data_IF_997905476884
#
_entry.id   IF_997905476884
#
_cell.length_a   1.000
_cell.length_b   1.000
_cell.length_c   1.000
_cell.angle_alpha   90.00
_cell.angle_beta   90.00
_cell.angle_gamma   90.00
#
_symmetry.space_group_name_H-M   'P 1'
#
loop_
_entity.id
_entity.type
_entity.pdbx_description
1 polymer ?
#
# COMPACT_ATOMS: atom_id res chain seq x y z
N UNK A 1 3.87 4.96 -38.93
CA UNK A 1 3.41 5.70 -37.64
C UNK A 1 3.98 5.00 -36.77
N UNK A 2 4.50 5.93 -35.38
CA UNK A 2 4.97 4.86 -34.50
C UNK A 2 4.01 4.36 -33.39
N UNK A 3 4.05 3.29 -32.60
CA UNK A 3 3.15 3.59 -31.59
C UNK A 3 3.21 3.96 -30.35
N UNK A 4 1.65 4.53 -30.43
CA UNK A 4 1.49 5.24 -29.11
C UNK A 4 2.29 4.59 -28.15
N UNK A 5 2.61 5.94 -27.09
CA UNK A 5 3.83 5.62 -25.83
C UNK A 5 2.47 4.74 -24.79
N UNK A 6 2.99 4.00 -23.98
CA UNK A 6 2.57 3.03 -23.39
C UNK A 6 2.49 3.56 -21.97
N UNK A 7 0.93 3.72 -21.18
CA UNK A 7 0.75 4.40 -20.01
C UNK A 7 1.10 3.25 -19.10
N UNK A 8 1.30 4.02 -17.38
CA UNK A 8 1.33 2.90 -16.43
C UNK A 8 0.14 2.77 -15.89
N UNK A 9 0.04 1.43 -15.33
CA UNK A 9 -1.23 1.51 -14.35
C UNK A 9 -1.20 2.21 -13.44
N UNK A 10 -2.53 2.09 -12.95
CA UNK A 10 -2.88 2.76 -11.66
C UNK A 10 -3.74 2.05 -10.69
N UNK A 11 -3.58 2.00 -9.29
CA UNK A 11 -4.64 1.31 -8.40
C UNK A 11 -4.82 1.92 -7.59
N UNK A 12 -6.34 2.33 -7.00
CA UNK A 12 -6.74 3.00 -5.42
C UNK A 12 -7.00 2.48 -4.67
N UNK A 13 -6.76 3.06 -3.65
CA UNK A 13 -7.35 2.14 -2.59
C UNK A 13 -7.55 2.96 -1.40
N UNK A 14 -8.51 3.39 -0.46
CA UNK A 14 -9.12 3.67 0.55
C UNK A 14 -8.91 2.80 2.09
N UNK A 15 -8.09 2.98 2.67
CA UNK A 15 -8.08 2.70 4.71
C UNK A 15 -8.27 3.21 5.44
N UNK A 16 -9.71 2.34 5.55
CA UNK A 16 -10.27 3.21 6.89
C UNK A 16 -10.27 3.08 8.50
N UNK A 17 -9.32 3.24 9.45
CA UNK A 17 -9.47 2.29 10.51
C UNK A 17 -10.06 2.79 11.07
N UNK A 18 -10.80 1.52 12.07
CA UNK A 18 -11.88 1.46 13.05
C UNK A 18 -11.26 0.98 14.95
N UNK A 19 -11.51 1.75 15.52
CA UNK A 19 -11.60 1.14 16.87
C UNK A 19 -11.68 0.12 17.27
N UNK A 20 -11.27 -1.03 17.73
CA UNK A 20 -12.19 -2.20 18.06
C UNK A 20 -12.96 -2.45 19.35
N UNK A 21 -13.73 -2.87 19.67
CA UNK A 21 -14.60 -2.86 21.18
C UNK A 21 -13.71 -3.46 22.24
N UNK A 22 -12.95 -4.48 21.94
CA UNK A 22 -11.41 -5.49 22.49
C UNK A 22 -10.44 -4.43 23.16
N UNK A 23 -10.81 -2.87 22.56
CA UNK A 23 -9.67 -1.96 22.76
C UNK A 23 -7.96 -2.38 21.40
N UNK A 24 -7.82 -1.74 20.83
CA UNK A 24 -7.00 -1.44 19.71
C UNK A 24 -7.59 -0.98 18.46
N UNK A 25 -6.94 -1.22 17.03
CA UNK A 25 -7.32 -1.02 15.92
C UNK A 25 -7.50 -2.21 14.87
N UNK A 26 -8.49 -1.78 14.05
CA UNK A 26 -8.18 -2.53 12.69
C UNK A 26 -8.25 -1.57 11.98
N UNK A 27 -8.36 -2.09 10.27
CA UNK A 27 -8.39 -1.14 9.11
C UNK A 27 -9.01 -2.05 8.27
N UNK A 28 -9.92 -1.33 7.50
CA UNK A 28 -11.03 -1.92 6.15
C UNK A 28 -10.05 -1.33 5.02
N UNK A 29 -10.17 -1.97 4.37
CA UNK A 29 -9.78 -1.75 3.06
C UNK A 29 -11.03 -1.83 1.65
N UNK A 30 -10.50 -1.10 1.18
CA UNK A 30 -12.04 -0.95 -0.72
C UNK A 30 -10.94 -0.41 -1.60
N UNK A 31 -10.85 -1.30 -2.48
CA UNK A 31 -10.66 -0.45 -4.00
C UNK A 31 -11.73 0.53 -4.53
N UNK A 32 -10.73 1.76 -4.70
CA UNK A 32 -11.52 2.45 -5.33
C UNK A 32 -11.57 3.13 -6.75
N UNK A 33 -10.83 2.40 -7.21
CA UNK A 33 -10.31 2.41 -8.92
C UNK A 33 -9.17 1.62 -9.47
N UNK A 34 -9.18 1.93 -10.69
CA UNK A 34 -7.76 1.24 -11.24
C UNK A 34 -7.66 1.27 -12.34
N UNK A 35 -6.92 1.53 -13.31
CA UNK A 35 -6.63 1.92 -14.49
C UNK A 35 -5.60 0.56 -15.38
N UNK A 36 -5.56 -0.69 -15.91
CA UNK A 36 -6.81 -0.72 -16.44
C UNK A 36 -8.00 -1.26 -15.12
N UNK A 37 -9.10 -1.38 -15.38
CA UNK A 37 -10.02 -2.42 -14.86
C UNK A 37 -9.28 -3.51 -13.77
N UNK A 38 -8.72 -3.43 -12.91
CA UNK A 38 -8.57 -4.42 -12.42
C UNK A 38 -8.70 -4.47 -10.57
N UNK A 39 -10.18 -5.88 -10.72
CA UNK A 39 -10.82 -5.47 -9.76
C UNK A 39 -9.88 -6.94 -8.65
N UNK A 40 -10.56 -6.55 -7.30
CA UNK A 40 -10.47 -8.06 -6.90
C UNK A 40 -8.38 -8.07 -6.68
N UNK A 41 -7.98 -7.09 -6.49
CA UNK A 41 -6.41 -7.25 -6.29
C UNK A 41 -6.21 -6.60 -4.92
N UNK A 42 -7.07 -6.41 -4.00
CA UNK A 42 -6.76 -6.47 -2.57
C UNK A 42 -7.96 -7.12 -1.89
N UNK A 43 -7.45 -7.56 -0.79
CA UNK A 43 -7.78 -8.38 0.01
C UNK A 43 -8.43 -7.50 1.48
N UNK A 44 -9.10 -8.67 2.32
CA UNK A 44 -9.79 -8.14 3.93
C UNK A 44 -8.24 -7.62 4.40
N UNK A 45 -7.04 -7.53 4.74
CA UNK A 45 -6.13 -7.64 5.20
C UNK A 45 -4.98 -6.65 5.01
N UNK A 46 -5.81 -6.07 3.36
CA UNK A 46 -5.00 -5.40 2.62
C UNK A 46 -3.18 -5.68 1.95
N UNK A 47 -3.46 -6.88 1.67
CA UNK A 47 -2.52 -7.16 0.72
C UNK A 47 -3.05 -7.39 -0.80
N UNK A 48 -2.09 -6.93 -1.34
CA UNK A 48 -2.43 -6.15 -2.62
C UNK A 48 -1.84 -7.72 -3.60
N UNK A 49 -2.25 -8.24 -4.65
CA UNK A 49 -2.32 -9.42 -5.47
C UNK A 49 -1.78 -8.62 -7.27
N UNK A 50 -0.67 -7.72 -7.31
CA UNK A 50 -0.49 -7.76 -8.54
C UNK A 50 0.06 -9.08 -9.68
N UNK A 51 -0.32 -10.50 -8.81
CA UNK A 51 -0.66 -11.60 -10.34
C UNK A 51 -1.51 -11.10 -10.97
N UNK A 52 -2.56 -10.84 -10.40
CA UNK A 52 -4.16 -10.52 -11.26
C UNK A 52 -4.01 -9.82 -12.42
N UNK A 53 -2.72 -8.76 -12.24
CA UNK A 53 -3.25 -7.32 -13.70
C UNK A 53 -2.83 -7.98 -14.75
N UNK A 54 -3.78 -7.29 -15.42
CA UNK A 54 -3.80 -8.28 -16.70
C UNK A 54 -2.92 -7.38 -17.57
N UNK A 55 -2.37 -8.37 -18.83
CA UNK A 55 -1.50 -8.27 -19.68
C UNK A 55 -2.56 -7.72 -20.91
N UNK A 56 -1.96 -6.17 -20.94
CA UNK A 56 -2.42 -5.43 -21.68
C UNK A 56 -1.63 -4.60 -22.55
N UNK A 57 -1.29 -4.54 -23.87
CA UNK A 57 -0.24 -4.08 -24.67
C UNK A 57 -0.18 -2.41 -25.05
N UNK A 58 -1.49 -1.79 -24.50
CA UNK A 58 -1.14 -0.26 -24.05
C UNK A 58 -0.73 0.35 -22.75
N UNK A 59 -0.23 -0.93 -21.82
CA UNK A 59 0.46 -0.28 -21.05
C UNK A 59 1.56 -1.19 -20.55
N UNK A 60 2.17 0.04 -19.86
CA UNK A 60 3.79 -0.50 -19.43
C UNK A 60 3.61 -1.64 -18.11
N UNK A 61 4.82 -1.81 -17.64
CA UNK A 61 4.91 -2.79 -16.70
C UNK A 61 4.55 -2.42 -15.10
N UNK A 62 4.66 -1.00 -14.83
CA UNK A 62 4.44 -0.05 -13.76
C UNK A 62 3.47 -0.05 -13.47
N UNK A 63 2.97 0.27 -11.76
CA UNK A 63 1.83 0.31 -11.33
C UNK A 63 1.92 1.60 -10.07
N UNK A 64 1.05 2.68 -10.19
CA UNK A 64 1.03 3.16 -9.14
C UNK A 64 0.25 2.90 -8.19
N UNK A 65 0.58 2.34 -7.16
CA UNK A 65 -1.22 2.19 -6.28
C UNK A 65 -1.16 3.58 -5.14
N UNK A 66 -2.12 4.49 -5.21
CA UNK A 66 -2.71 4.97 -4.69
C UNK A 66 -3.15 4.99 -3.13
N UNK A 67 -3.07 4.99 -1.45
CA UNK A 67 -3.64 4.82 -0.76
C UNK A 67 -4.03 5.93 0.11
N UNK A 68 -5.69 5.96 0.63
CA UNK A 68 -6.19 7.42 0.71
C UNK A 68 -6.63 6.83 2.49
N UNK A 69 -6.16 7.60 3.13
CA UNK A 69 -6.75 7.22 4.73
C UNK A 69 -7.60 8.00 4.71
N UNK A 70 -8.74 7.42 5.15
CA UNK A 70 -10.47 7.66 5.30
C UNK A 70 -10.46 7.79 7.15
N UNK A 71 -9.88 9.19 7.25
CA UNK A 71 -10.33 9.07 9.15
C UNK A 71 -11.79 9.49 9.13
N UNK A 72 -12.78 9.01 8.97
CA UNK A 72 -14.55 9.04 9.36
C UNK A 72 -14.73 8.12 10.20
N UNK A 73 -14.41 6.85 10.37
CA UNK A 73 -14.60 5.98 10.97
C UNK A 73 -14.12 7.40 12.78
N UNK A 74 -12.72 7.91 12.42
CA UNK A 74 -11.76 8.09 13.35
C UNK A 74 -12.18 9.07 14.42
N UNK A 75 -12.84 10.27 13.37
CA UNK A 75 -13.74 11.43 13.68
C UNK A 75 -15.08 11.14 14.64
N UNK A 76 -15.90 10.11 14.49
CA UNK A 76 -16.92 9.88 15.12
C UNK A 76 -16.89 9.06 16.30
N UNK A 77 -15.59 9.12 16.95
CA UNK A 77 -14.93 8.60 18.06
C UNK A 77 -15.57 9.88 19.04
N UNK A 78 -15.88 9.72 20.75
CA UNK A 78 -16.20 10.52 21.53
C UNK A 78 -14.60 10.22 22.50
N UNK A 79 -13.56 10.67 22.54
CA UNK A 79 -13.32 11.73 21.80
C UNK A 79 -12.92 11.72 20.80
N UNK A 80 -13.24 12.61 19.48
CA UNK A 80 -12.82 12.33 18.33
C UNK A 80 -11.11 12.37 18.17
N UNK A 81 -10.77 11.55 17.60
CA UNK A 81 -9.22 10.80 17.08
C UNK A 81 -9.05 11.54 15.20
N UNK A 82 -7.87 12.40 15.47
CA UNK A 82 -7.28 12.45 14.14
C UNK A 82 -6.53 11.58 13.57
N UNK A 83 -6.82 11.33 12.50
CA UNK A 83 -5.26 10.30 11.60
C UNK A 83 -4.53 11.18 10.67
N UNK A 84 -3.22 10.69 10.44
CA UNK A 84 -2.63 10.89 9.63
C UNK A 84 -1.40 10.06 9.96
N UNK A 85 -0.52 9.98 7.93
CA UNK A 85 0.60 8.95 8.32
C UNK A 85 1.98 9.61 8.31
N UNK A 86 2.60 8.87 8.99
CA UNK A 86 3.13 8.90 10.01
C UNK A 86 4.35 9.81 10.01
N UNK A 87 4.97 11.05 10.67
CA UNK A 87 5.93 11.50 10.40
C UNK A 87 7.46 11.07 10.63
N UNK A 88 7.44 10.48 11.58
CA UNK A 88 8.21 10.14 12.71
C UNK A 88 8.87 8.85 11.73
N UNK A 89 10.09 9.33 11.69
CA UNK A 89 11.13 8.26 11.27
C UNK A 89 11.42 7.74 13.24
N UNK A 90 11.04 6.54 12.89
CA UNK A 90 11.97 5.40 14.20
C UNK A 90 12.94 5.17 13.53
N UNK A 91 13.76 5.81 12.60
CA UNK A 91 15.16 5.29 12.28
C UNK A 91 15.05 4.02 11.29
N UNK A 92 13.47 4.06 10.56
CA UNK A 92 13.71 3.19 9.23
C UNK A 92 13.46 3.93 7.88
N UNK A 93 13.35 3.06 6.78
CA UNK A 93 12.67 3.78 5.65
C UNK A 93 11.63 4.38 5.49
N UNK A 94 11.22 5.42 5.73
CA UNK A 94 9.94 5.91 5.33
C UNK A 94 8.63 5.71 6.42
N UNK A 95 9.01 7.07 7.01
CA UNK A 95 8.48 7.20 8.41
C UNK A 95 6.73 6.68 8.66
N UNK A 96 6.39 6.52 7.28
CA UNK A 96 5.24 6.05 6.88
C UNK A 96 4.60 4.95 6.42
N UNK A 97 5.70 4.20 5.35
CA UNK A 97 5.72 2.93 4.97
C UNK A 97 6.98 2.69 4.68
N UNK A 98 7.42 1.65 4.77
CA UNK A 98 8.71 0.37 4.49
C UNK A 98 8.52 -0.92 3.71
N UNK A 99 9.09 -1.51 3.81
CA UNK A 99 9.28 -3.01 3.48
C UNK A 99 10.43 -3.56 4.38
N UNK A 100 10.12 -4.72 4.66
CA UNK A 100 10.77 -6.13 5.42
C UNK A 100 11.27 -7.33 4.91
N UNK A 101 12.42 -7.54 4.90
CA UNK A 101 13.31 -9.06 4.83
C UNK A 101 14.20 -8.95 5.26
N UNK A 102 13.88 -10.17 6.01
CA UNK A 102 15.39 -11.31 6.48
C UNK A 102 15.91 -11.71 5.51
N UNK A 103 16.98 -12.47 5.76
CA UNK A 103 18.40 -13.07 4.85
C UNK A 103 18.15 -14.16 4.19
N UNK A 104 16.60 -14.95 4.52
CA UNK A 104 15.94 -15.82 3.83
C UNK A 104 14.58 -15.17 2.59
N UNK A 105 14.36 -14.09 3.23
CA UNK A 105 13.42 -13.43 1.85
C UNK A 105 12.24 -13.15 2.73
N UNK A 106 11.71 -13.49 4.17
CA UNK A 106 11.14 -13.60 4.96
C UNK A 106 10.64 -12.55 5.81
N UNK A 107 9.48 -12.20 5.65
CA UNK A 107 9.04 -10.28 5.62
C UNK A 107 9.23 -10.21 7.50
N UNK A 108 10.45 -9.35 8.11
CA UNK A 108 10.52 -8.93 8.84
C UNK A 108 10.16 -7.25 8.90
N UNK A 109 9.22 -6.57 9.93
CA UNK A 109 9.36 -5.21 10.07
C UNK A 109 9.94 -4.41 10.68
N UNK A 110 10.95 -4.98 11.67
CA UNK A 110 11.88 -4.48 12.35
C UNK A 110 13.16 -4.37 11.24
N UNK A 111 13.51 -4.68 10.67
CA UNK A 111 13.85 -4.99 9.72
C UNK A 111 14.29 -4.11 8.46
N UNK A 112 13.70 -3.27 8.29
CA UNK A 112 13.49 -1.85 6.81
C UNK A 112 14.52 -1.82 5.71
N UNK A 113 14.33 -2.47 4.74
CA UNK A 113 15.07 -2.51 3.62
C UNK A 113 14.58 -1.42 2.72
N UNK A 114 15.77 -0.92 1.92
CA UNK A 114 15.26 -0.16 0.40
C UNK A 114 14.78 -0.98 -0.88
N UNK A 115 13.71 -1.69 -1.20
CA UNK A 115 13.71 -2.80 -2.47
C UNK A 115 13.99 -1.14 -3.60
N UNK A 116 14.84 -1.39 -4.60
CA UNK A 116 14.85 -0.80 -6.05
C UNK A 116 13.87 -1.06 -6.74
N UNK A 117 13.68 -0.05 -7.22
CA UNK A 117 11.90 0.01 -8.09
C UNK A 117 10.96 0.41 -7.64
N UNK A 118 10.72 0.28 -5.92
CA UNK A 118 9.42 0.71 -5.14
C UNK A 118 9.32 1.59 -4.31
N UNK A 119 8.73 2.38 -4.50
CA UNK A 119 9.64 3.89 -3.97
C UNK A 119 8.28 4.77 -3.38
N UNK A 120 7.84 4.45 -2.11
CA UNK A 120 6.25 5.09 -1.24
C UNK A 120 6.83 6.41 -1.14
N UNK A 121 6.06 7.29 -1.79
CA UNK A 121 5.63 8.98 -1.48
C UNK A 121 4.74 9.21 -1.07
N UNK A 122 4.44 10.28 0.09
CA UNK A 122 3.84 10.88 1.20
C UNK A 122 3.37 12.04 -0.25
N UNK A 123 2.28 11.77 -0.58
CA UNK A 123 1.48 13.59 -1.07
C UNK A 123 0.84 14.30 -0.26
N UNK A 124 -0.15 14.04 0.48
CA UNK A 124 -0.12 14.40 1.74
C UNK A 124 -0.45 13.75 2.91
N UNK A 125 -0.99 14.77 4.24
CA UNK A 125 -1.38 13.82 5.72
C UNK A 125 -2.09 12.31 5.54
N UNK A 126 -3.33 12.23 4.37
CA UNK A 126 -3.73 11.36 4.16
C UNK A 126 -3.43 10.55 2.76
N UNK A 127 -2.73 11.16 1.88
CA UNK A 127 -2.13 10.50 0.34
C UNK A 127 -1.26 9.91 0.85
N UNK A 128 -0.79 8.42 0.20
CA UNK A 128 0.63 8.44 -0.22
C UNK A 128 0.49 7.57 -1.51
N UNK A 129 1.46 7.04 -2.63
CA UNK A 129 1.62 6.54 -3.81
C UNK A 129 2.96 5.41 -3.32
N UNK A 130 2.69 4.45 -3.66
CA UNK A 130 3.63 3.37 -3.79
C UNK A 130 3.82 3.15 -5.16
N UNK A 131 4.85 3.90 -5.64
CA UNK A 131 5.33 4.10 -7.53
C UNK A 131 5.94 2.46 -7.81
N UNK A 132 5.71 0.94 -7.85
CA UNK A 132 5.99 0.11 -8.15
C UNK A 132 6.24 -0.10 -9.69
N UNK A 133 7.72 0.14 -9.98
CA UNK A 133 8.49 0.38 -11.55
C UNK A 133 9.09 -1.45 -11.53
N UNK A 134 9.17 -2.04 -10.56
CA UNK A 134 9.96 -3.86 -10.30
C UNK A 134 9.60 -4.40 -11.47
N UNK A 135 10.03 -4.88 -11.83
CA UNK A 135 9.69 -5.76 -13.23
C UNK A 135 8.91 -7.09 -13.43
N UNK A 136 8.06 -7.75 -14.31
CA UNK A 136 7.35 -8.30 -13.98
C UNK A 136 7.52 -10.06 -13.24
N UNK A 137 8.90 -10.34 -12.87
CA UNK A 137 9.33 -11.39 -12.18
C UNK A 137 9.92 -10.85 -10.99
N UNK A 138 9.74 -9.43 -10.62
CA UNK A 138 10.46 -9.00 -9.32
C UNK A 138 9.73 -9.72 -8.43
N UNK A 139 10.51 -10.02 -7.13
CA UNK A 139 10.28 -10.63 -5.74
C UNK A 139 8.58 -10.08 -4.80
N UNK A 140 8.17 -10.63 -4.65
CA UNK A 140 7.23 -10.26 -3.48
C UNK A 140 7.70 -9.11 -2.24
N UNK A 141 7.07 -8.25 -1.94
CA UNK A 141 7.30 -7.86 -1.15
C UNK A 141 6.66 -7.45 -0.24
N UNK A 142 6.32 -8.01 1.39
CA UNK A 142 5.68 -7.17 2.38
C UNK A 142 6.19 -5.94 2.84
N UNK A 143 4.92 -4.90 3.05
CA UNK A 143 5.46 -3.70 3.52
C UNK A 143 4.60 -3.40 4.65
N UNK A 144 5.11 -2.67 5.55
CA UNK A 144 4.33 -1.71 7.17
C UNK A 144 3.85 -0.26 6.47
N UNK A 145 2.49 -0.34 7.17
CA UNK A 145 2.48 1.04 6.95
C UNK A 145 2.13 1.84 8.35
N UNK A 146 2.31 2.89 8.56
CA UNK A 146 2.27 4.00 9.65
C UNK A 146 0.70 5.13 9.92
N UNK A 147 0.40 5.31 10.74
CA UNK A 147 -0.67 5.81 11.07
C UNK A 147 -0.51 6.53 12.44
N UNK A 148 -0.23 7.93 12.15
CA UNK A 148 -0.29 8.48 13.83
C UNK A 148 -1.48 9.29 14.19
N UNK A 149 -2.04 8.57 14.95
CA UNK A 149 -3.37 9.35 15.64
C UNK A 149 -3.23 10.50 16.71
N UNK A 150 -3.80 11.75 16.39
CA UNK A 150 -3.11 12.41 17.60
C UNK A 150 -4.18 12.44 18.77
N UNK A 151 -2.78 12.72 19.82
CA UNK A 151 -3.35 12.55 21.54
C UNK A 151 -2.38 12.09 22.11
N UNK A 152 -1.25 11.73 21.88
CA UNK A 152 0.00 11.35 22.54
C UNK A 152 0.26 10.35 22.29
N UNK A 153 2.08 10.06 22.95
CA UNK A 153 3.15 9.50 23.04
C UNK A 153 3.02 7.88 22.36
N UNK A 154 1.80 7.09 22.50
CA UNK A 154 1.22 5.75 21.86
C UNK A 154 0.33 5.64 20.83
N UNK A 155 -0.31 6.66 20.41
CA UNK A 155 -1.01 6.37 19.19
C UNK A 155 -0.73 5.84 17.44
N UNK A 156 0.55 5.12 17.68
CA UNK A 156 0.53 4.44 16.18
C UNK A 156 -0.13 3.31 15.73
N UNK A 157 -0.81 2.96 14.67
CA UNK A 157 -1.11 2.29 14.40
C UNK A 157 -0.59 1.66 12.96
N UNK A 158 0.62 -0.06 13.26
CA UNK A 158 1.06 -0.22 12.13
C UNK A 158 0.10 -1.11 11.55
N UNK A 159 0.56 -1.70 10.03
CA UNK A 159 -0.43 -2.81 9.50
C UNK A 159 0.66 -3.33 8.59
N UNK A 160 0.60 -4.56 8.01
CA UNK A 160 1.81 -5.05 7.55
C UNK A 160 1.02 -6.04 6.07
N UNK A 161 0.72 -5.29 5.10
CA UNK A 161 0.11 -5.72 3.99
C UNK A 161 1.17 -6.49 3.31
N UNK A 162 1.26 -7.72 2.35
CA UNK A 162 1.99 -7.60 1.42
C UNK A 162 1.41 -7.22 -0.20
N UNK A 163 2.91 -6.82 -0.69
CA UNK A 163 2.97 -6.33 -2.08
C UNK A 163 3.23 -8.19 -3.15
N UNK A 164 2.25 -8.21 -3.36
CA UNK A 164 2.12 -9.81 -4.32
C UNK A 164 3.82 -9.08 -5.60
N UNK A 165 4.36 -10.24 -5.82
CA UNK A 165 5.25 -10.18 -7.79
C UNK A 165 4.29 -10.23 -8.36
N UNK A 166 4.56 -9.45 -9.75
CA UNK A 166 3.49 -9.35 -10.72
C UNK A 166 3.62 -10.68 -11.02
N UNK A 167 3.25 -10.85 -11.89
CA UNK A 167 2.00 -12.25 -12.37
C UNK A 167 2.66 -11.88 -13.92
N UNK A 168 2.83 -12.67 -14.76
CA UNK A 168 2.93 -13.54 -15.83
C UNK A 168 1.27 -13.78 -15.97
N UNK A 169 0.44 -12.65 -16.13
CA UNK A 169 -1.01 -13.25 -16.14
C UNK A 169 -1.44 -14.44 -17.41
N UNK A 170 -1.03 -15.52 -17.43
CA UNK A 170 -1.67 -16.50 -18.44
C UNK A 170 -2.33 -15.96 -19.43
N UNK A 171 -2.09 -15.13 -20.52
CA UNK A 171 -3.05 -14.95 -21.78
C UNK A 171 -4.17 -16.12 -21.49
N UNK A 172 -5.62 -16.17 -21.14
CA UNK A 172 -7.01 -16.72 -21.21
C UNK A 172 -7.00 -17.01 -22.92
N UNK A 173 -5.97 -18.09 -23.32
CA UNK A 173 -6.23 -18.52 -24.39
C UNK A 173 -7.73 -19.57 -24.30
#
# INVERSE_FOLDING_TARGET
MGKPPKQDRTLELKCTPHKAASGGWRIEWEETGSNPNMPNMVDKDGNIDLKKMPNQAKFTNRIDITITLDTSAMMALDPPVTGSWSTQSDGKVGSFCWFGADEHGHYDPAKPITVPDLLPRRLSDTVMVIDDQRELSGPSYGFALSVELGGGENGKITIDPMLSSKGVGGDGR
#
